data_IF_686608448906
#
_entry.id   IF_686608448906
#
_cell.length_a   1.000
_cell.length_b   1.000
_cell.length_c   1.000
_cell.angle_alpha   90.00
_cell.angle_beta   90.00
_cell.angle_gamma   90.00
#
_symmetry.space_group_name_H-M   'P 1'
#
loop_
_entity.id
_entity.type
_entity.pdbx_description
1 polymer ?
#
# COMPACT_ATOMS: atom_id res chain seq x y z
N UNK A 1 -23.63 7.77 51.41
CA UNK A 1 -22.91 8.13 50.37
C UNK A 1 -22.30 7.20 49.34
N UNK A 2 -22.97 7.21 47.71
CA UNK A 2 -22.80 6.47 47.00
C UNK A 2 -22.28 7.16 45.87
N UNK A 3 -21.35 8.16 45.98
CA UNK A 3 -20.78 8.58 44.42
C UNK A 3 -19.42 8.28 44.18
N UNK A 4 -18.82 7.18 44.77
CA UNK A 4 -17.26 6.87 44.40
C UNK A 4 -17.06 5.85 43.45
N UNK A 5 -17.96 4.78 43.26
CA UNK A 5 -18.02 3.69 42.29
C UNK A 5 -18.45 4.47 41.24
N UNK A 6 -19.33 5.41 41.05
CA UNK A 6 -19.86 5.61 39.40
C UNK A 6 -18.68 5.87 38.74
N UNK A 7 -17.97 6.88 39.22
CA UNK A 7 -16.47 8.30 38.60
C UNK A 7 -15.54 7.21 38.52
N UNK A 8 -14.93 6.16 39.26
CA UNK A 8 -14.34 5.59 38.54
C UNK A 8 -14.26 4.32 37.61
N UNK A 9 -15.92 3.93 37.46
CA UNK A 9 -16.25 3.24 36.57
C UNK A 9 -16.80 3.93 35.12
N UNK A 10 -16.83 5.16 34.69
CA UNK A 10 -17.01 5.92 34.36
C UNK A 10 -15.75 6.41 33.55
N UNK A 11 -14.61 6.56 34.74
CA UNK A 11 -12.88 6.69 33.87
C UNK A 11 -12.48 5.37 33.54
N UNK A 12 -12.67 4.53 33.90
CA UNK A 12 -12.22 3.49 33.40
C UNK A 12 -12.40 2.54 32.43
N UNK A 13 -13.70 3.22 31.49
CA UNK A 13 -14.94 3.18 30.65
C UNK A 13 -14.00 3.75 29.51
N UNK A 14 -13.44 5.31 30.16
CA UNK A 14 -13.30 5.88 29.02
C UNK A 14 -11.42 5.29 28.59
N UNK A 15 -11.04 4.99 29.68
CA UNK A 15 -9.31 4.05 29.59
C UNK A 15 -9.56 2.84 28.34
N UNK A 16 -10.61 2.04 28.74
CA UNK A 16 -10.77 1.10 27.75
C UNK A 16 -11.15 1.21 26.21
N UNK A 17 -11.74 2.49 26.24
CA UNK A 17 -12.54 2.60 25.03
C UNK A 17 -10.74 3.66 23.83
N UNK A 18 -10.65 4.33 24.86
CA UNK A 18 -9.14 4.99 24.04
C UNK A 18 -7.78 3.90 23.77
N UNK A 19 -8.38 2.67 24.17
CA UNK A 19 -6.62 1.74 24.61
C UNK A 19 -7.63 1.38 23.29
N UNK A 20 -8.80 1.12 23.03
CA UNK A 20 -9.31 0.28 21.81
C UNK A 20 -9.14 0.54 20.57
N UNK A 21 -9.47 2.25 20.64
CA UNK A 21 -9.03 3.20 19.42
C UNK A 21 -7.50 3.53 19.04
N UNK A 22 -7.07 3.44 20.04
CA UNK A 22 -5.61 3.19 19.51
C UNK A 22 -5.23 1.49 18.69
N UNK A 23 -5.39 0.65 19.59
CA UNK A 23 -5.47 -0.66 18.80
C UNK A 23 -6.32 -0.91 17.65
N UNK A 24 -7.68 -0.37 17.23
CA UNK A 24 -7.86 -0.63 15.99
C UNK A 24 -6.95 0.73 14.78
N UNK A 25 -6.79 1.78 15.05
CA UNK A 25 -5.84 2.53 14.38
C UNK A 25 -4.42 1.74 13.97
N UNK A 26 -3.92 1.20 14.87
CA UNK A 26 -2.71 0.43 14.66
C UNK A 26 -3.13 -1.22 14.08
N UNK A 27 -4.08 -2.00 14.11
CA UNK A 27 -4.29 -3.14 13.06
C UNK A 27 -4.73 -2.28 11.69
N UNK A 28 -5.67 -1.49 11.50
CA UNK A 28 -5.47 -0.97 10.33
C UNK A 28 -4.72 -0.34 9.64
N UNK A 29 -3.16 -0.16 10.44
CA UNK A 29 -2.38 0.40 9.87
C UNK A 29 -1.69 -0.32 9.34
N UNK A 30 -1.04 -1.37 10.07
CA UNK A 30 -0.72 -2.69 10.03
C UNK A 30 -1.42 -3.35 8.92
N UNK A 31 -2.31 -3.63 8.84
CA UNK A 31 -3.16 -4.10 7.35
C UNK A 31 -2.33 -3.14 5.84
N UNK A 32 -2.61 -2.08 6.19
CA UNK A 32 -2.38 -0.94 5.18
C UNK A 32 -1.16 -1.31 4.86
N UNK A 33 -0.12 -1.37 5.48
CA UNK A 33 0.90 -1.79 5.47
C UNK A 33 0.84 -3.50 5.02
N UNK A 34 0.73 -4.36 5.12
CA UNK A 34 0.97 -5.72 4.53
C UNK A 34 0.50 -5.78 3.27
N UNK A 35 -1.32 -4.94 3.25
CA UNK A 35 -1.78 -5.00 1.59
C UNK A 35 -0.45 -4.26 0.71
N UNK A 36 -0.43 -3.06 1.27
CA UNK A 36 1.11 -2.08 0.41
C UNK A 36 2.51 -3.23 0.09
N UNK A 37 2.49 -3.81 0.98
CA UNK A 37 3.84 -4.83 0.89
C UNK A 37 3.54 -5.61 -0.38
N UNK A 38 2.01 -6.25 0.14
CA UNK A 38 1.93 -7.33 -1.15
C UNK A 38 1.59 -6.76 -2.38
N UNK A 39 1.26 -5.68 -2.42
CA UNK A 39 1.12 -5.13 -4.15
C UNK A 39 2.03 -4.80 -4.34
N UNK A 40 3.13 -4.31 -4.03
CA UNK A 40 4.51 -4.19 -4.40
C UNK A 40 5.39 -5.09 -4.78
N UNK A 41 5.37 -6.33 -3.83
CA UNK A 41 5.31 -7.49 -4.30
C UNK A 41 5.11 -7.88 -5.84
N UNK A 42 3.77 -7.96 -5.63
CA UNK A 42 3.17 -8.42 -6.77
C UNK A 42 3.43 -7.66 -8.20
N UNK A 43 3.93 -6.41 -8.40
CA UNK A 43 4.39 -5.37 -9.03
C UNK A 43 5.78 -5.68 -9.68
N UNK A 44 6.52 -6.08 -8.47
CA UNK A 44 7.93 -6.39 -8.85
C UNK A 44 8.04 -7.71 -9.62
N UNK A 45 7.02 -8.74 -9.30
CA UNK A 45 6.92 -10.34 -9.81
C UNK A 45 6.66 -9.86 -11.29
N UNK A 46 5.60 -9.02 -11.53
CA UNK A 46 5.30 -8.81 -13.12
C UNK A 46 6.10 -8.11 -14.07
N UNK A 47 7.32 -7.04 -13.21
CA UNK A 47 8.21 -6.45 -13.78
C UNK A 47 9.03 -7.85 -14.17
N UNK A 48 9.69 -8.25 -13.25
CA UNK A 48 10.60 -9.29 -13.13
C UNK A 48 10.15 -10.37 -14.52
N UNK A 49 9.03 -10.81 -14.20
CA UNK A 49 8.56 -11.87 -15.35
C UNK A 49 8.42 -11.10 -16.55
N UNK A 50 7.76 -9.90 -16.86
CA UNK A 50 7.88 -9.68 -18.20
C UNK A 50 9.30 -8.97 -18.44
N UNK A 51 10.16 -9.28 -17.56
CA UNK A 51 11.81 -8.51 -18.03
C UNK A 51 11.87 -6.81 -18.07
N UNK A 52 11.27 -6.30 -17.26
CA UNK A 52 11.04 -5.13 -17.73
C UNK A 52 12.24 -4.25 -17.21
N UNK A 53 12.94 -3.74 -17.68
CA UNK A 53 14.44 -2.93 -17.33
C UNK A 53 14.55 -1.48 -17.32
N UNK A 54 15.22 -0.60 -16.78
CA UNK A 54 15.43 0.81 -17.35
C UNK A 54 16.18 0.70 -17.95
N UNK A 55 15.90 1.85 -19.41
CA UNK A 55 16.54 1.93 -20.08
C UNK A 55 16.23 1.06 -21.19
N UNK A 56 14.56 0.06 -21.34
CA UNK A 56 14.64 -0.46 -22.45
C UNK A 56 13.07 -0.52 -22.80
N UNK A 57 12.52 -0.73 -23.94
CA UNK A 57 11.25 -0.82 -23.99
C UNK A 57 10.75 -1.67 -24.09
N UNK A 58 9.54 -1.84 -23.84
CA UNK A 58 8.52 -3.05 -23.80
C UNK A 58 6.74 -2.90 -23.80
N UNK A 59 6.34 -3.55 -24.53
CA UNK A 59 5.07 -3.29 -24.90
C UNK A 59 4.26 -3.66 -24.50
N UNK A 60 3.07 -2.81 -23.91
CA UNK A 60 2.02 -2.70 -23.55
C UNK A 60 0.64 -3.74 -23.89
N UNK A 61 0.31 -4.16 -23.26
CA UNK A 61 -0.98 -5.31 -23.91
C UNK A 61 -1.76 -4.70 -25.06
N UNK A 62 -2.13 -3.15 -25.54
CA UNK A 62 -2.95 -2.51 -26.34
C UNK A 62 -1.68 -2.43 -27.57
N UNK A 63 -0.84 -2.83 -27.46
CA UNK A 63 0.03 -2.72 -28.46
C UNK A 63 1.76 -1.99 -28.75
N UNK A 64 1.39 -0.68 -28.20
CA UNK A 64 2.06 0.32 -27.55
C UNK A 64 3.28 -0.38 -27.16
N UNK A 65 4.36 0.35 -27.70
CA UNK A 65 5.91 -0.04 -27.27
C UNK A 65 6.36 1.33 -26.55
N UNK A 66 6.65 0.92 -25.21
CA UNK A 66 6.87 2.56 -24.14
C UNK A 66 8.48 2.12 -23.97
N UNK A 67 9.09 3.71 -23.83
CA UNK A 67 10.72 3.16 -23.01
C UNK A 67 10.58 3.55 -20.88
N UNK A 68 11.17 2.66 -20.84
CA UNK A 68 11.44 2.75 -19.48
C UNK A 68 12.22 3.53 -18.70
N UNK A 69 12.21 4.70 -18.62
CA UNK A 69 13.04 5.51 -17.72
C UNK A 69 13.70 5.30 -16.38
N UNK A 70 12.87 4.97 -15.76
CA UNK A 70 13.19 4.87 -13.95
C UNK A 70 12.26 3.30 -13.28
N UNK A 71 12.33 2.44 -12.59
CA UNK A 71 11.43 1.88 -11.72
C UNK A 71 11.57 2.33 -10.80
N UNK A 72 10.37 2.89 -9.79
CA UNK A 72 10.01 3.21 -8.51
C UNK A 72 10.21 1.82 -7.32
N UNK A 73 10.95 2.29 -5.93
CA UNK A 73 11.05 0.86 -5.65
C UNK A 73 9.24 0.67 -4.82
N UNK A 74 8.42 0.93 -4.90
CA UNK A 74 7.15 0.59 -4.99
C UNK A 74 6.45 -0.69 -6.28
N UNK A 75 7.22 -0.56 -7.47
CA UNK A 75 7.25 -1.15 -8.16
C UNK A 75 6.41 -0.41 -9.74
N UNK A 76 6.16 0.71 -9.54
CA UNK A 76 5.80 1.32 -10.36
C UNK A 76 6.60 1.85 -11.21
N UNK A 77 6.34 2.14 -12.95
CA UNK A 77 6.88 2.17 -13.59
C UNK A 77 6.99 4.05 -14.42
N UNK A 78 8.16 4.37 -14.41
CA UNK A 78 8.54 5.98 -14.79
C UNK A 78 8.19 5.58 -16.25
N UNK A 79 7.71 6.23 -17.40
CA UNK A 79 8.25 5.95 -19.09
C UNK A 79 9.13 7.71 -19.36
N UNK A 80 9.51 7.14 -20.77
CA UNK A 80 10.50 8.31 -20.65
C UNK A 80 9.67 9.49 -21.08
N UNK A 81 8.37 9.86 -21.13
CA UNK A 81 7.57 11.00 -21.53
C UNK A 81 7.21 11.17 -19.78
N UNK A 82 7.95 10.74 -19.04
CA UNK A 82 7.35 11.23 -17.64
C UNK A 82 6.10 10.36 -17.11
N UNK A 83 4.97 9.43 -18.13
CA UNK A 83 4.45 8.94 -17.28
C UNK A 83 4.20 7.98 -16.36
N UNK A 84 3.30 7.47 -15.42
CA UNK A 84 3.53 6.56 -14.16
C UNK A 84 2.85 5.38 -14.82
N UNK A 85 3.08 4.53 -14.81
CA UNK A 85 2.37 3.16 -14.74
C UNK A 85 2.38 2.15 -14.16
N UNK A 86 1.37 1.86 -13.45
CA UNK A 86 0.71 1.01 -12.43
C UNK A 86 0.63 -0.53 -13.33
N UNK A 87 1.70 -1.56 -13.16
CA UNK A 87 1.62 -2.93 -13.39
C UNK A 87 0.67 -3.93 -13.29
N UNK A 88 -0.06 -3.45 -12.26
CA UNK A 88 -0.95 -4.41 -11.21
C UNK A 88 -2.67 -3.89 -12.26
N UNK A 89 -1.99 -2.39 -13.39
CA UNK A 89 -3.99 -2.06 -13.47
C UNK A 89 -3.69 -2.99 -15.28
N UNK A 90 -2.65 -2.46 -15.38
CA UNK A 90 -2.07 -3.34 -17.04
C UNK A 90 -2.21 -4.75 -17.34
N UNK A 91 -1.11 -5.54 -16.29
CA UNK A 91 -1.10 -6.64 -16.02
C UNK A 91 -1.74 -7.52 -15.19
N UNK A 92 -3.41 -7.61 -15.09
CA UNK A 92 -3.98 -8.21 -14.00
C UNK A 92 -3.39 -10.05 -13.83
#
# INVERSE_FOLDING_TARGET
>A
MKRGNAVEAKLSSQKLNFVRGLHYDDVERVAKNQIGARERCKRIDIIVKMNIKKDKSFKLPDGIEVLVKSIKPDGIIILDNWDEIDVLLIFP
#
